data_IF_079051393828
#
_entry.id   IF_079051393828
#
_cell.length_a   1.000
_cell.length_b   1.000
_cell.length_c   1.000
_cell.angle_alpha   90.00
_cell.angle_beta   90.00
_cell.angle_gamma   90.00
#
_symmetry.space_group_name_H-M   'P 1'
#
loop_
_entity.id
_entity.type
_entity.pdbx_description
1 polymer ?
#
# COMPACT_ATOMS: atom_id res chain seq x y z
N UNK A 1 28.29 -16.94 -64.36
CA UNK A 1 27.47 -15.29 -64.14
C UNK A 1 25.84 -15.62 -64.04
N UNK A 2 25.56 -16.25 -63.09
CA UNK A 2 24.13 -16.49 -62.60
C UNK A 2 23.98 -16.94 -61.02
N UNK A 3 24.97 -16.46 -59.97
CA UNK A 3 24.59 -17.28 -58.74
C UNK A 3 24.43 -15.87 -57.71
N UNK A 4 24.33 -14.64 -58.05
CA UNK A 4 24.48 -13.70 -56.49
C UNK A 4 23.41 -12.44 -57.05
N UNK A 5 22.07 -13.16 -57.30
CA UNK A 5 20.96 -12.04 -57.16
C UNK A 5 19.78 -13.24 -56.41
N UNK A 6 20.30 -13.87 -55.87
CA UNK A 6 18.70 -14.70 -54.54
C UNK A 6 18.99 -14.33 -53.50
N UNK A 7 20.11 -13.71 -52.76
CA UNK A 7 20.61 -13.78 -51.06
C UNK A 7 19.90 -12.38 -50.68
N UNK A 8 19.88 -11.37 -51.66
CA UNK A 8 19.07 -10.15 -51.31
C UNK A 8 17.87 -9.73 -50.54
N UNK A 9 16.94 -11.30 -51.06
CA UNK A 9 15.70 -10.95 -51.09
C UNK A 9 15.30 -11.80 -49.82
N UNK A 10 15.97 -12.67 -49.32
CA UNK A 10 15.64 -13.22 -47.83
C UNK A 10 16.56 -12.82 -46.53
N UNK A 11 16.91 -11.54 -46.85
CA UNK A 11 17.70 -10.38 -45.32
C UNK A 11 16.47 -9.61 -45.39
N UNK A 12 15.90 -9.11 -46.75
CA UNK A 12 14.84 -7.92 -46.43
C UNK A 12 13.39 -8.22 -45.83
N UNK A 13 13.11 -9.66 -45.91
CA UNK A 13 11.89 -9.97 -45.41
C UNK A 13 12.62 -10.49 -43.85
N UNK A 14 14.14 -10.82 -43.54
CA UNK A 14 14.13 -11.44 -42.09
C UNK A 14 14.05 -9.93 -41.27
N UNK A 15 13.98 -8.53 -42.23
CA UNK A 15 14.01 -7.54 -41.06
C UNK A 15 12.81 -6.63 -41.10
N UNK A 16 11.94 -7.30 -41.88
CA UNK A 16 10.33 -6.58 -41.65
C UNK A 16 9.75 -7.43 -40.56
N UNK A 17 10.17 -8.85 -40.59
CA UNK A 17 9.23 -9.38 -39.87
C UNK A 17 9.98 -9.15 -38.41
N UNK A 18 10.97 -8.81 -38.15
CA UNK A 18 11.58 -8.13 -36.34
C UNK A 18 10.71 -6.85 -35.65
N UNK A 19 10.83 -6.14 -37.14
CA UNK A 19 9.68 -5.15 -37.08
C UNK A 19 8.62 -5.07 -36.04
N UNK A 20 7.51 -6.36 -36.81
CA UNK A 20 6.67 -6.13 -36.13
C UNK A 20 6.28 -7.11 -34.94
N UNK A 21 7.06 -7.70 -34.40
CA UNK A 21 7.05 -8.33 -33.16
C UNK A 21 7.23 -7.75 -32.34
N UNK A 22 7.98 -6.44 -32.44
CA UNK A 22 8.31 -5.77 -31.16
C UNK A 22 6.89 -4.78 -31.15
N UNK A 23 6.03 -4.49 -31.80
CA UNK A 23 4.93 -3.46 -31.62
C UNK A 23 3.63 -4.20 -30.87
N UNK A 24 3.86 -5.17 -30.10
CA UNK A 24 3.15 -5.91 -29.30
C UNK A 24 3.12 -6.38 -28.01
N UNK A 25 4.15 -5.21 -27.36
CA UNK A 25 4.36 -4.86 -25.93
C UNK A 25 4.40 -3.27 -26.34
N UNK A 26 2.93 -2.60 -25.89
CA UNK A 26 2.29 -1.45 -25.18
C UNK A 26 3.13 -1.89 -23.87
N UNK A 27 4.06 -1.59 -23.57
CA UNK A 27 4.70 -1.08 -22.05
C UNK A 27 3.15 -0.15 -21.88
N UNK A 28 2.64 -0.27 -20.98
CA UNK A 28 1.87 0.95 -19.95
C UNK A 28 2.69 1.70 -19.82
N UNK A 29 2.92 3.05 -20.45
CA UNK A 29 4.46 3.30 -20.30
C UNK A 29 3.75 4.50 -18.78
N UNK A 30 4.54 5.03 -18.52
CA UNK A 30 4.64 5.68 -16.95
C UNK A 30 4.02 6.93 -17.27
N UNK A 31 2.68 7.62 -16.11
CA UNK A 31 2.31 8.42 -15.95
C UNK A 31 2.75 9.78 -17.24
N UNK A 32 2.28 10.24 -18.09
CA UNK A 32 2.68 11.18 -18.87
C UNK A 32 3.83 12.52 -17.27
N UNK A 33 4.91 12.57 -17.95
CA UNK A 33 6.00 13.17 -16.73
C UNK A 33 5.61 14.97 -17.26
N UNK A 34 5.25 15.71 -16.17
CA UNK A 34 5.33 16.98 -16.53
C UNK A 34 6.36 17.84 -17.21
N UNK A 35 6.08 18.51 -18.16
CA UNK A 35 7.58 19.44 -18.96
C UNK A 35 8.65 19.40 -18.74
N UNK A 36 9.05 19.15 -17.06
CA UNK A 36 10.38 19.27 -16.64
C UNK A 36 10.84 17.60 -16.61
N UNK A 37 10.44 16.62 -16.79
CA UNK A 37 10.52 15.33 -16.79
C UNK A 37 10.23 14.19 -15.81
N UNK A 38 9.72 15.17 -14.72
CA UNK A 38 9.08 14.74 -13.21
C UNK A 38 7.65 14.58 -13.22
N UNK A 39 7.26 13.34 -12.80
CA UNK A 39 5.89 12.51 -12.76
C UNK A 39 5.46 13.04 -11.17
N UNK A 40 4.25 13.57 -11.17
CA UNK A 40 3.59 14.12 -10.00
C UNK A 40 2.46 12.89 -10.02
N UNK A 41 2.13 12.25 -8.77
CA UNK A 41 1.79 11.11 -8.47
C UNK A 41 0.39 12.01 -7.91
N UNK A 42 -1.16 11.82 -8.32
CA UNK A 42 -1.88 12.67 -7.66
C UNK A 42 -3.09 11.45 -7.54
N UNK A 43 -3.57 10.93 -6.35
CA UNK A 43 -4.31 10.24 -6.23
C UNK A 43 -5.94 10.42 -6.13
N UNK A 44 -6.77 10.87 -6.84
CA UNK A 44 -8.38 10.79 -6.15
C UNK A 44 -8.44 10.12 -5.00
N UNK A 45 -9.38 10.76 -4.13
CA UNK A 45 -10.28 10.56 -3.12
C UNK A 45 -11.24 9.47 -3.09
N UNK A 46 -11.41 8.56 -2.81
CA UNK A 46 -12.87 7.89 -2.52
C UNK A 46 -13.62 8.41 -1.66
N UNK A 47 -14.88 8.27 -2.03
CA UNK A 47 -16.00 9.03 -1.32
C UNK A 47 -16.07 8.41 0.04
N UNK A 48 -16.35 9.78 0.98
CA UNK A 48 -16.65 9.00 2.59
C UNK A 48 -17.96 7.87 2.50
N UNK A 49 -17.26 7.25 3.43
CA UNK A 49 -18.99 6.32 3.47
C UNK A 49 -19.81 7.01 4.38
N UNK A 50 -21.04 6.42 4.06
CA UNK A 50 -22.18 6.98 5.56
C UNK A 50 -23.21 5.77 5.60
N UNK A 51 -23.74 6.20 6.41
CA UNK A 51 -24.86 4.67 6.93
C UNK A 51 -25.69 4.21 5.46
N UNK A 52 -25.86 3.16 5.51
CA UNK A 52 -26.38 2.35 4.45
C UNK A 52 -25.00 2.20 2.97
N UNK A 53 -24.26 2.54 3.50
CA UNK A 53 -23.07 2.42 2.16
C UNK A 53 -22.64 0.71 2.22
N UNK A 54 -22.47 0.50 1.44
CA UNK A 54 -21.87 -0.98 1.15
C UNK A 54 -20.38 -1.28 1.11
N UNK A 55 -19.75 -2.32 1.79
CA UNK A 55 -18.78 -2.91 2.09
C UNK A 55 -18.26 -4.11 1.53
N UNK A 56 -17.35 -4.32 0.53
CA UNK A 56 -17.54 -5.45 0.15
C UNK A 56 -15.89 -6.46 0.80
N UNK A 57 -16.83 -7.24 1.28
CA UNK A 57 -15.70 -8.31 2.30
C UNK A 57 -15.04 -9.33 0.90
N UNK A 58 -13.73 -9.25 0.94
CA UNK A 58 -12.77 -9.99 -0.19
C UNK A 58 -11.22 -10.67 0.71
N UNK A 59 -10.84 -11.66 -0.09
CA UNK A 59 -10.20 -12.39 0.23
C UNK A 59 -9.01 -12.54 -0.71
N UNK A 60 -7.84 -11.40 -1.10
CA UNK A 60 -7.56 -11.53 -2.25
C UNK A 60 -5.37 -12.27 -1.77
N UNK A 61 -5.61 -12.14 -0.71
CA UNK A 61 -4.19 -13.04 -0.07
C UNK A 61 -4.36 -14.32 0.58
N UNK A 62 -4.26 -14.75 1.85
CA UNK A 62 -4.21 -16.03 2.13
C UNK A 62 -6.14 -16.29 2.83
N UNK A 63 -6.72 -17.16 2.82
CA UNK A 63 -8.03 -17.30 3.18
C UNK A 63 -8.12 -17.00 4.36
N UNK A 64 -9.73 -16.71 4.91
CA UNK A 64 -9.73 -16.16 6.38
C UNK A 64 -11.06 -17.45 6.42
N UNK A 65 -10.90 -17.63 8.01
CA UNK A 65 -12.16 -18.75 8.04
C UNK A 65 -13.78 -17.91 8.06
N UNK A 66 -14.82 -18.48 8.02
CA UNK A 66 -15.55 -17.92 7.42
C UNK A 66 -16.59 -16.92 8.66
N UNK A 67 -15.99 -17.62 10.10
CA UNK A 67 -16.78 -17.36 11.15
C UNK A 67 -15.71 -16.09 11.19
N UNK A 68 -14.74 -15.90 11.48
CA UNK A 68 -13.98 -14.27 11.11
C UNK A 68 -14.61 -13.56 10.23
N UNK A 69 -14.93 -14.02 9.15
CA UNK A 69 -15.35 -12.95 8.11
C UNK A 69 -16.61 -12.14 8.53
N UNK A 70 -17.89 -13.49 9.09
CA UNK A 70 -19.12 -13.12 9.55
C UNK A 70 -19.19 -12.25 10.63
N UNK A 71 -18.11 -12.45 11.59
CA UNK A 71 -17.72 -11.63 13.15
C UNK A 71 -17.30 -10.27 12.23
N UNK A 72 -16.75 -10.09 11.50
CA UNK A 72 -16.17 -8.79 10.92
C UNK A 72 -17.42 -7.90 10.42
N UNK A 73 -18.24 -8.67 9.34
CA UNK A 73 -19.53 -8.32 8.98
C UNK A 73 -20.54 -7.64 9.90
N UNK A 74 -20.60 -8.35 11.28
CA UNK A 74 -21.81 -7.56 12.41
C UNK A 74 -21.21 -6.78 13.13
N UNK A 75 -19.27 -6.31 12.81
CA UNK A 75 -18.96 -4.79 13.63
C UNK A 75 -19.07 -4.02 12.24
N UNK A 76 -19.33 -4.21 10.88
CA UNK A 76 -19.57 -3.50 9.66
C UNK A 76 -21.22 -2.98 10.13
N UNK A 77 -21.65 -4.18 10.61
CA UNK A 77 -23.19 -3.64 10.11
C UNK A 77 -24.10 -2.54 11.75
N UNK A 78 -23.07 -3.04 12.81
CA UNK A 78 -22.48 -2.25 13.93
C UNK A 78 -22.14 -0.49 13.63
N UNK A 79 -21.35 -0.24 12.72
CA UNK A 79 -21.02 1.25 12.64
C UNK A 79 -22.00 1.51 11.38
N UNK A 80 -23.11 0.61 11.27
CA UNK A 80 -24.53 1.64 9.99
C UNK A 80 -24.19 0.81 8.93
N UNK A 81 -23.20 0.64 8.47
CA UNK A 81 -22.52 0.05 6.79
C UNK A 81 -23.43 -1.40 6.54
N UNK A 82 -23.54 -1.79 5.26
CA UNK A 82 -23.90 -3.02 5.03
C UNK A 82 -22.65 -3.42 4.09
N UNK A 83 -22.01 -5.19 4.97
CA UNK A 83 -21.40 -5.82 4.26
C UNK A 83 -21.84 -6.49 3.33
N UNK A 84 -21.19 -6.79 2.42
CA UNK A 84 -21.56 -8.11 0.96
C UNK A 84 -20.39 -8.53 0.75
N UNK A 85 -20.35 -9.94 1.03
CA UNK A 85 -19.40 -10.77 0.80
C UNK A 85 -19.04 -11.66 -0.99
N UNK A 86 -17.56 -11.08 -0.91
CA UNK A 86 -17.05 -11.79 -2.10
C UNK A 86 -17.56 -13.23 -2.45
N UNK A 87 -17.83 -13.63 -4.00
CA UNK A 87 -18.66 -14.82 -3.92
C UNK A 87 -17.52 -16.22 -4.21
N UNK A 88 -16.00 -15.63 -3.56
CA UNK A 88 -14.92 -16.56 -3.71
C UNK A 88 -14.71 -16.51 -2.46
N UNK A 89 -14.90 -15.92 -1.46
CA UNK A 89 -14.62 -15.86 0.08
C UNK A 89 -14.69 -17.22 0.33
N UNK A 90 -14.19 -17.44 1.59
CA UNK A 90 -14.14 -19.14 2.47
C UNK A 90 -13.27 -20.02 1.05
N UNK A 91 -12.97 -20.01 -0.35
CA UNK A 91 -12.19 -20.79 -0.99
C UNK A 91 -10.64 -21.06 -0.31
N UNK A 92 -10.05 -22.15 -0.29
CA UNK A 92 -8.87 -22.12 -0.09
C UNK A 92 -8.24 -23.29 -1.25
N UNK A 93 -7.44 -22.38 -1.80
CA UNK A 93 -5.95 -23.52 -2.53
C UNK A 93 -4.62 -23.00 -2.18
N UNK A 94 -3.68 -24.82 -2.79
CA UNK A 94 -2.33 -24.71 -2.31
C UNK A 94 -2.12 -24.73 -0.55
N UNK A 95 -3.63 -25.09 0.14
CA UNK A 95 -3.83 -25.01 1.56
C UNK A 95 -3.53 -23.58 2.33
N UNK A 96 -3.41 -22.68 2.15
CA UNK A 96 -3.23 -21.16 1.87
C UNK A 96 -4.14 -20.08 1.48
N UNK A 97 -3.59 -20.15 0.11
CA UNK A 97 -4.40 -18.98 -0.63
C UNK A 97 -5.90 -19.03 -0.47
N UNK A 98 -6.65 -17.64 -0.94
CA UNK A 98 -7.98 -17.84 -0.70
C UNK A 98 -8.60 -18.07 -1.81
N UNK A 99 -8.58 -19.51 -2.41
CA UNK A 99 -8.68 -19.15 -4.00
C UNK A 99 -7.52 -19.49 -4.86
N UNK A 100 -7.72 -19.75 -6.32
CA UNK A 100 -6.95 -19.52 -7.18
C UNK A 100 -6.91 -17.99 -7.79
N UNK A 101 -5.52 -17.72 -8.15
CA UNK A 101 -5.23 -16.31 -9.10
C UNK A 101 -6.75 -15.72 -9.30
N UNK A 102 -7.43 -16.55 -10.02
CA UNK A 102 -8.36 -15.67 -11.45
C UNK A 102 -9.42 -15.99 -10.35
N UNK A 103 -9.68 -16.30 -9.10
CA UNK A 103 -11.12 -16.61 -8.27
C UNK A 103 -10.55 -14.76 -7.53
N UNK A 104 -9.26 -14.60 -6.59
CA UNK A 104 -9.01 -13.84 -5.86
C UNK A 104 -9.18 -12.08 -7.24
N UNK A 105 -8.91 -12.48 -8.04
CA UNK A 105 -8.73 -11.49 -9.45
C UNK A 105 -10.85 -11.04 -9.78
N UNK A 106 -11.49 -12.42 -9.58
CA UNK A 106 -13.01 -12.22 -9.93
C UNK A 106 -13.35 -11.40 -8.58
N UNK A 107 -12.93 -11.87 -7.25
CA UNK A 107 -13.90 -11.03 -6.15
C UNK A 107 -13.42 -9.40 -6.09
N UNK A 108 -11.94 -9.06 -6.88
CA UNK A 108 -11.54 -7.79 -6.74
C UNK A 108 -12.45 -6.99 -7.77
N UNK A 109 -12.82 -7.83 -9.01
CA UNK A 109 -13.35 -7.20 -10.06
C UNK A 109 -14.98 -7.10 -9.80
N UNK A 110 -15.44 -8.18 -8.79
CA UNK A 110 -16.99 -8.04 -8.33
C UNK A 110 -16.96 -6.81 -7.84
N UNK A 111 -16.33 -6.57 -6.92
CA UNK A 111 -16.58 -5.58 -6.10
C UNK A 111 -16.12 -4.16 -6.49
N UNK A 112 -15.09 -4.15 -7.75
CA UNK A 112 -15.33 -2.70 -8.23
C UNK A 112 -16.57 -3.02 -9.08
N UNK A 113 -17.04 -3.73 -9.95
CA UNK A 113 -18.47 -3.83 -10.34
C UNK A 113 -19.41 -3.16 -10.07
N UNK A 114 -19.75 -3.24 -8.46
CA UNK A 114 -20.90 -2.87 -7.96
C UNK A 114 -21.00 -1.44 -7.68
N UNK A 115 -21.76 -0.96 -8.33
CA UNK A 115 -22.02 0.62 -8.19
C UNK A 115 -22.19 1.73 -6.91
N UNK A 116 -23.19 0.56 -5.83
CA UNK A 116 -23.25 0.51 -4.72
C UNK A 116 -22.55 0.75 -3.17
N UNK A 117 -21.22 -0.55 -3.84
CA UNK A 117 -19.73 -0.34 -2.95
C UNK A 117 -19.13 0.35 -2.71
N UNK A 118 -19.02 1.21 -1.81
CA UNK A 118 -17.86 2.22 -1.74
C UNK A 118 -16.90 1.93 -0.91
N UNK A 119 -16.63 0.40 0.13
CA UNK A 119 -15.05 0.21 -0.06
C UNK A 119 -14.90 -1.03 -0.12
N UNK A 120 -13.83 -1.79 -0.31
CA UNK A 120 -13.23 -3.04 -0.37
C UNK A 120 -12.62 -3.20 0.79
N UNK A 121 -12.83 -3.72 2.05
CA UNK A 121 -12.39 -4.25 3.16
C UNK A 121 -11.70 -5.85 2.71
N UNK A 122 -10.61 -5.70 2.76
CA UNK A 122 -9.34 -7.03 2.57
C UNK A 122 -9.56 -8.07 3.91
N UNK A 123 -9.86 -9.14 3.78
CA UNK A 123 -10.33 -10.05 5.15
C UNK A 123 -8.77 -9.95 5.54
N UNK A 124 -7.71 -10.74 5.34
CA UNK A 124 -6.42 -10.81 5.99
C UNK A 124 -5.26 -10.54 4.67
N UNK A 125 -3.86 -10.11 5.05
CA UNK A 125 -2.29 -10.74 4.62
C UNK A 125 -2.58 -11.96 4.41
N UNK A 126 -1.29 -12.17 4.21
CA UNK A 126 0.02 -13.08 4.06
C UNK A 126 0.50 -13.04 2.80
N UNK A 127 0.27 -13.96 1.73
CA UNK A 127 1.31 -13.82 0.48
C UNK A 127 0.16 -14.45 -0.87
N UNK A 128 0.57 -13.70 -1.52
CA UNK A 128 0.18 -13.89 -2.90
C UNK A 128 -0.23 -12.85 -3.98
N UNK A 129 -0.77 -11.33 -3.00
CA UNK A 129 -1.15 -10.27 -4.27
C UNK A 129 0.01 -10.38 -5.64
N UNK A 130 1.17 -10.17 -5.01
CA UNK A 130 2.34 -9.88 -6.34
C UNK A 130 1.65 -10.73 -7.10
N UNK A 131 1.08 -11.86 -7.30
CA UNK A 131 0.81 -12.54 -8.57
C UNK A 131 -0.67 -12.23 -8.92
N UNK A 132 -1.41 -11.29 -8.57
CA UNK A 132 -2.83 -10.48 -8.70
C UNK A 132 -2.32 -9.22 -10.01
N UNK A 133 -0.92 -8.48 -9.71
CA UNK A 133 -0.39 -7.50 -10.73
C UNK A 133 -0.70 -7.46 -11.82
N UNK A 134 -0.26 -8.73 -12.54
CA UNK A 134 -0.56 -8.23 -13.86
C UNK A 134 -1.96 -8.72 -14.41
N UNK A 135 -2.73 -9.52 -13.63
CA UNK A 135 -4.59 -9.89 -14.27
C UNK A 135 -4.84 -8.31 -14.36
N UNK A 136 -4.77 -7.55 -12.96
CA UNK A 136 -5.56 -6.40 -12.53
C UNK A 136 -4.97 -5.14 -13.72
N UNK A 137 -5.83 -4.68 -14.46
CA UNK A 137 -5.26 -3.13 -15.18
C UNK A 137 -5.91 -1.58 -14.51
N UNK A 138 -4.65 -0.86 -14.44
CA UNK A 138 -4.99 0.25 -13.90
C UNK A 138 -6.07 1.41 -14.48
N UNK A 139 -6.60 0.74 -15.74
CA UNK A 139 -7.75 1.37 -16.11
C UNK A 139 -8.80 1.17 -15.26
N UNK A 140 -9.12 -0.49 -15.06
CA UNK A 140 -10.00 -0.73 -14.50
C UNK A 140 -10.37 -0.40 -12.89
N UNK A 141 -9.40 0.12 -11.82
CA UNK A 141 -9.00 0.62 -11.19
C UNK A 141 -9.46 2.07 -10.82
N UNK A 142 -8.89 2.38 -11.81
CA UNK A 142 -9.48 4.37 -11.94
C UNK A 142 -10.89 4.56 -12.69
N UNK A 143 -11.46 3.51 -13.40
CA UNK A 143 -12.68 3.79 -13.48
C UNK A 143 -13.91 3.23 -12.45
N UNK A 144 -13.26 2.78 -11.58
CA UNK A 144 -14.42 2.66 -10.40
C UNK A 144 -13.55 2.87 -8.79
N UNK A 145 -13.03 4.29 -8.74
CA UNK A 145 -12.57 4.89 -7.66
C UNK A 145 -12.97 4.32 -6.44
N UNK A 146 -12.36 3.51 -5.15
CA UNK A 146 -12.96 3.15 -4.17
C UNK A 146 -12.05 2.92 -3.34
N UNK A 147 -12.19 2.83 -1.95
CA UNK A 147 -11.27 2.70 -1.01
C UNK A 147 -11.10 1.05 -1.01
N UNK A 148 -9.69 0.87 -1.00
CA UNK A 148 -9.57 -0.46 -0.70
C UNK A 148 -8.49 -0.36 1.01
N UNK A 149 -8.71 -1.19 1.65
CA UNK A 149 -8.23 -1.58 2.91
C UNK A 149 -7.90 -2.77 4.05
N UNK A 150 -6.78 -2.72 4.07
CA UNK A 150 -5.53 -3.59 4.53
C UNK A 150 -4.00 -3.10 4.53
N UNK A 151 -3.33 -4.72 5.20
CA UNK A 151 -1.78 -3.53 5.38
C UNK A 151 -1.45 -5.61 5.01
N UNK A 152 0.39 -5.12 5.83
CA UNK A 152 0.94 -6.57 4.85
C UNK A 152 0.76 -6.72 3.84
N UNK A 153 0.47 -8.30 3.08
CA UNK A 153 0.54 -8.49 1.82
C UNK A 153 -0.18 -6.90 1.11
N UNK A 154 -1.29 -6.98 1.43
CA UNK A 154 -2.30 -5.66 0.59
C UNK A 154 -1.00 -4.62 0.37
N UNK A 155 -0.08 -4.73 1.03
CA UNK A 155 0.61 -3.18 0.21
C UNK A 155 1.03 -3.33 -1.09
N UNK A 156 0.86 -4.57 -1.90
CA UNK A 156 1.13 -4.88 -3.18
C UNK A 156 -0.72 -4.13 -4.06
N UNK A 157 -1.21 -3.77 -3.28
CA UNK A 157 -2.84 -3.52 -3.72
C UNK A 157 -2.11 -1.74 -3.31
N UNK A 158 -2.09 -1.73 -2.82
CA UNK A 158 -2.37 0.03 -2.03
C UNK A 158 -0.76 0.61 -3.52
N UNK A 159 0.32 0.01 -3.68
CA UNK A 159 0.80 0.20 -5.12
C UNK A 159 0.14 0.28 -6.33
N UNK A 160 -0.46 -0.92 -6.79
CA UNK A 160 -1.59 -0.91 -7.59
C UNK A 160 -2.59 0.42 -7.61
N UNK A 161 -3.37 0.70 -6.80
CA UNK A 161 -4.49 2.09 -6.45
C UNK A 161 -3.44 3.30 -6.69
N UNK A 162 -2.48 3.33 -5.78
CA UNK A 162 -1.64 4.58 -6.03
C UNK A 162 -1.38 5.05 -7.30
N UNK A 163 -0.74 3.56 -8.30
CA UNK A 163 -0.97 3.88 -9.88
C UNK A 163 -1.74 4.04 -10.66
N UNK A 164 -3.05 3.36 -10.40
CA UNK A 164 -4.12 4.01 -10.80
C UNK A 164 -4.54 5.43 -10.14
N UNK A 165 -4.16 6.39 -9.52
CA UNK A 165 -4.16 7.34 -9.54
C UNK A 165 -5.82 7.08 -8.20
N UNK A 166 -5.53 6.37 -7.53
CA UNK A 166 -6.99 5.91 -6.05
C UNK A 166 -6.20 5.79 -5.03
N UNK A 167 -6.18 6.93 -3.97
CA UNK A 167 -5.86 6.34 -2.50
C UNK A 167 -6.38 5.49 -2.07
N UNK A 168 -6.21 4.75 -1.05
CA UNK A 168 -6.81 3.68 -0.34
C UNK A 168 -6.30 3.81 1.26
N UNK A 169 -6.23 2.75 1.74
CA UNK A 169 -6.20 2.97 3.32
C UNK A 169 -5.18 1.94 3.79
N UNK A 170 -3.84 1.80 4.69
CA UNK A 170 -3.35 1.29 4.87
C UNK A 170 -4.27 1.11 6.38
N UNK A 171 -4.35 -0.15 6.74
CA UNK A 171 -5.12 -0.14 7.92
C UNK A 171 -5.64 -1.56 8.42
N UNK A 172 -6.87 -1.58 9.78
CA UNK A 172 -7.16 -2.81 9.82
C UNK A 172 -7.93 -3.76 8.97
N UNK A 173 -7.91 -4.99 9.30
CA UNK A 173 -8.47 -6.20 8.33
C UNK A 173 -9.59 -6.72 8.97
N UNK A 174 -10.55 -7.86 8.43
CA UNK A 174 -11.56 -8.40 8.70
C UNK A 174 -10.92 -9.08 10.09
N UNK A 175 -9.69 -9.69 9.69
CA UNK A 175 -9.54 -10.89 10.81
C UNK A 175 -9.18 -10.48 12.34
N UNK A 176 -8.91 -9.08 12.10
CA UNK A 176 -8.94 -8.22 13.04
C UNK A 176 -10.43 -7.27 14.16
N UNK A 177 -10.90 -7.18 13.08
CA UNK A 177 -12.49 -6.82 13.55
C UNK A 177 -12.93 -7.73 13.80
N UNK A 178 -12.77 -9.30 13.70
CA UNK A 178 -13.45 -10.05 14.17
C UNK A 178 -13.82 -10.26 15.73
N UNK A 179 -12.11 -9.22 16.68
CA UNK A 179 -12.04 -9.22 17.55
C UNK A 179 -13.21 -8.43 18.51
N UNK A 180 -14.45 -7.61 17.60
CA UNK A 180 -14.94 -6.74 18.20
C UNK A 180 -15.05 -5.05 17.72
N UNK A 181 -14.25 -5.19 17.42
CA UNK A 181 -13.42 -3.97 16.32
C UNK A 181 -14.56 -2.46 17.35
N UNK A 182 -14.27 -2.49 18.86
CA UNK A 182 -14.16 -1.37 19.55
C UNK A 182 -13.03 -0.60 19.83
N UNK A 183 -12.08 -1.44 19.46
CA UNK A 183 -10.55 -1.36 19.67
C UNK A 183 -10.19 0.14 18.83
N UNK A 184 -9.34 1.45 19.57
CA UNK A 184 -8.91 2.45 19.26
C UNK A 184 -9.00 2.40 17.52
N UNK A 185 -7.94 1.33 17.48
CA UNK A 185 -7.44 1.42 15.78
C UNK A 185 -8.36 1.00 15.04
N UNK A 186 -9.66 0.13 14.93
CA UNK A 186 -10.61 0.01 14.26
C UNK A 186 -11.75 0.89 14.20
N UNK A 187 -11.99 1.92 15.44
CA UNK A 187 -12.37 3.02 15.85
C UNK A 187 -12.01 4.02 14.90
N UNK A 188 -10.55 4.37 14.84
CA UNK A 188 -10.03 5.40 14.08
C UNK A 188 -10.13 4.80 12.45
N UNK A 189 -9.89 3.70 12.05
CA UNK A 189 -10.27 3.24 10.87
C UNK A 189 -11.97 3.75 10.32
N UNK A 190 -12.61 3.10 11.04
CA UNK A 190 -14.10 3.61 11.13
C UNK A 190 -14.28 4.89 10.76
N UNK A 191 -13.77 5.69 11.46
CA UNK A 191 -13.80 7.39 11.75
C UNK A 191 -13.33 8.16 10.37
N UNK A 192 -12.17 7.72 10.08
CA UNK A 192 -11.56 7.86 8.89
C UNK A 192 -12.61 7.55 8.03
N UNK A 193 -12.56 6.44 7.23
CA UNK A 193 -14.23 5.67 6.50
C UNK A 193 -15.08 7.01 6.49
N UNK A 194 -15.48 7.20 7.56
CA UNK A 194 -16.58 8.28 7.43
C UNK A 194 -16.16 9.64 7.37
N UNK A 195 -14.97 10.06 7.02
CA UNK A 195 -14.57 11.36 6.89
C UNK A 195 -13.83 12.06 8.11
N UNK A 196 -13.96 11.27 9.02
CA UNK A 196 -12.79 12.40 10.08
C UNK A 196 -11.60 11.53 9.92
N UNK A 197 -11.00 12.70 9.12
CA UNK A 197 -9.62 12.35 9.06
C UNK A 197 -8.68 12.71 10.01
N UNK A 198 -7.29 11.87 10.44
CA UNK A 198 -6.57 12.04 11.19
C UNK A 198 -5.63 12.99 11.34
N UNK A 199 -5.36 13.45 12.15
CA UNK A 199 -3.77 14.34 12.80
C UNK A 199 -3.15 13.63 13.61
N UNK A 200 -2.28 13.01 13.78
CA UNK A 200 -1.37 12.17 14.69
C UNK A 200 -0.55 13.25 15.09
N UNK A 201 -0.52 13.16 16.55
CA UNK A 201 0.75 13.96 17.19
C UNK A 201 1.64 12.87 18.24
N UNK A 202 2.50 12.44 17.32
CA UNK A 202 3.56 11.16 17.58
C UNK A 202 4.68 12.12 18.73
N UNK A 203 4.91 11.00 20.00
CA UNK A 203 5.74 11.40 20.75
C UNK A 203 7.19 11.21 20.08
N UNK A 204 8.33 12.18 20.87
CA UNK A 204 9.77 11.87 20.56
C UNK A 204 10.19 10.55 20.70
N UNK A 205 11.24 10.33 19.48
CA UNK A 205 11.98 8.80 19.29
C UNK A 205 13.15 9.02 19.06
N UNK A 206 14.13 8.65 19.78
CA UNK A 206 15.84 8.62 19.77
C UNK A 206 16.29 8.83 18.78
N UNK A 207 15.70 8.21 18.15
CA UNK A 207 16.49 7.73 16.40
C UNK A 207 15.59 8.53 15.54
N UNK A 208 14.79 9.77 15.79
CA UNK A 208 14.20 10.70 14.81
C UNK A 208 14.96 11.70 14.36
N UNK A 209 14.79 12.04 13.00
CA UNK A 209 15.81 12.99 12.43
C UNK A 209 15.05 14.29 12.16
N UNK A 210 15.22 15.31 12.50
CA UNK A 210 14.47 16.87 12.57
C UNK A 210 14.24 17.18 11.52
N UNK A 211 13.07 17.73 11.05
CA UNK A 211 12.61 18.70 9.91
C UNK A 211 11.16 18.81 9.51
N UNK A 212 10.84 19.13 8.74
CA UNK A 212 9.16 19.24 7.84
C UNK A 212 9.82 18.60 6.78
N UNK A 213 8.41 18.18 6.09
CA UNK A 213 8.54 17.48 4.84
C UNK A 213 7.33 17.53 4.07
N UNK A 214 6.79 17.51 3.00
CA UNK A 214 4.83 17.60 2.83
C UNK A 214 5.42 17.24 1.54
N UNK A 215 4.63 15.69 1.10
CA UNK A 215 4.86 14.81 -0.04
C UNK A 215 3.61 13.64 -0.16
N UNK A 216 4.03 12.94 -0.60
CA UNK A 216 2.71 11.73 -1.37
C UNK A 216 3.15 10.56 -0.62
N UNK A 217 2.08 9.83 0.37
CA UNK A 217 2.86 8.80 0.95
C UNK A 217 2.47 7.42 0.36
N UNK A 218 3.64 6.70 -0.05
CA UNK A 218 3.52 5.23 -0.23
C UNK A 218 4.34 4.71 0.51
N UNK A 219 4.03 3.38 0.42
CA UNK A 219 4.91 1.90 0.90
C UNK A 219 4.28 1.40 1.73
N UNK A 220 4.24 0.59 2.77
CA UNK A 220 3.75 -0.33 3.64
C UNK A 220 4.52 -1.45 4.39
N UNK A 221 4.38 -2.66 4.21
CA UNK A 221 5.09 -3.71 4.63
C UNK A 221 6.91 -3.70 3.76
N UNK A 222 7.72 -3.56 4.19
CA UNK A 222 8.62 -3.34 2.84
C UNK A 222 9.56 -4.80 2.37
N UNK A 223 9.22 -5.70 2.56
CA UNK A 223 9.49 -6.98 1.76
C UNK A 223 7.93 -7.06 0.94
N UNK A 224 6.90 -6.46 1.21
CA UNK A 224 5.95 -6.77 -0.24
C UNK A 224 6.15 -4.89 -0.84
N UNK A 225 7.07 -4.23 -0.84
CA UNK A 225 6.29 -3.20 -1.03
C UNK A 225 7.76 -3.38 -1.74
N UNK A 226 8.69 -3.35 -1.71
CA UNK A 226 10.16 -3.02 -2.47
C UNK A 226 10.30 -3.93 -3.82
N UNK A 227 9.57 -5.42 -3.55
CA UNK A 227 9.55 -6.21 -4.58
C UNK A 227 8.76 -5.54 -5.87
N UNK A 228 7.87 -4.50 -5.85
CA UNK A 228 7.05 -3.98 -6.90
C UNK A 228 7.79 -3.28 -7.41
N UNK A 229 9.68 -2.64 -7.14
CA UNK A 229 10.05 -1.78 -8.17
C UNK A 229 9.93 -2.33 -9.67
N UNK A 230 9.78 -1.50 -10.69
CA UNK A 230 9.56 -1.80 -12.14
C UNK A 230 8.02 -2.71 -12.09
N UNK A 231 7.43 -2.83 -11.54
CA UNK A 231 5.81 -3.24 -11.75
C UNK A 231 4.94 -2.18 -11.84
N UNK A 232 4.17 -2.71 -12.55
CA UNK A 232 2.78 -2.15 -12.61
C UNK A 232 2.12 -1.55 -10.85
N UNK A 233 2.54 -2.42 -9.89
CA UNK A 233 2.44 -1.72 -8.72
C UNK A 233 3.37 -0.88 -7.85
N UNK A 234 4.51 -0.65 -9.09
CA UNK A 234 5.55 0.30 -8.12
C UNK A 234 5.31 1.95 -8.01
N UNK A 235 4.84 2.13 -6.66
CA UNK A 235 4.33 3.66 -6.38
C UNK A 235 5.35 4.50 -6.05
N UNK A 236 6.65 4.01 -6.51
CA UNK A 236 7.46 5.18 -6.29
C UNK A 236 8.13 5.72 -7.59
N UNK A 237 7.51 5.60 -8.53
CA UNK A 237 7.45 6.48 -9.33
C UNK A 237 7.28 7.95 -9.61
N UNK A 238 6.47 8.71 -8.96
CA UNK A 238 6.52 9.70 -8.26
C UNK A 238 7.79 10.65 -7.84
N UNK A 239 7.77 11.75 -7.77
CA UNK A 239 8.31 12.86 -6.91
C UNK A 239 7.94 13.18 -6.09
N UNK A 240 8.61 13.74 -5.04
CA UNK A 240 8.19 14.18 -3.68
C UNK A 240 7.46 13.29 -3.14
N UNK A 241 7.80 12.24 -2.73
CA UNK A 241 7.57 10.92 -2.03
C UNK A 241 7.97 11.12 -0.74
N UNK A 242 6.70 10.54 0.52
CA UNK A 242 6.99 10.18 2.13
C UNK A 242 7.02 8.68 2.05
N UNK A 243 7.52 8.22 2.34
CA UNK A 243 7.63 6.62 2.38
C UNK A 243 7.75 5.82 3.90
N UNK A 244 6.30 5.08 3.79
CA UNK A 244 5.67 4.57 5.25
C UNK A 244 6.75 3.10 5.17
N UNK A 245 7.60 2.43 5.89
CA UNK A 245 7.85 1.02 6.10
C UNK A 245 7.53 0.52 7.38
N UNK A 246 6.97 -0.83 7.55
CA UNK A 246 7.05 -1.37 8.82
C UNK A 246 7.71 -3.10 8.45
N UNK A 247 7.41 -3.88 9.40
CA UNK A 247 7.88 -5.35 8.99
C UNK A 247 7.53 -6.18 9.98
N UNK A 248 7.37 -7.43 10.53
CA UNK A 248 7.33 -8.08 10.68
C UNK A 248 8.32 -9.65 10.50
N UNK A 249 8.79 -10.20 11.74
CA UNK A 249 9.14 -11.54 11.57
C UNK A 249 10.60 -11.60 10.68
N UNK A 250 10.75 -10.46 10.41
CA UNK A 250 12.02 -10.31 9.62
C UNK A 250 13.11 -10.46 9.55
N UNK A 251 14.31 -10.73 9.20
CA UNK A 251 15.75 -10.50 9.54
C UNK A 251 15.86 -9.28 8.99
N UNK A 252 16.85 -8.53 10.18
CA UNK A 252 17.70 -7.27 9.84
C UNK A 252 17.98 -7.60 8.48
N UNK A 253 18.85 -8.04 8.03
CA UNK A 253 19.93 -8.23 6.91
C UNK A 253 18.75 -8.27 5.49
N UNK A 254 17.77 -8.88 5.68
CA UNK A 254 16.90 -8.92 4.89
C UNK A 254 15.71 -7.70 4.55
N UNK A 255 15.52 -6.77 6.06
CA UNK A 255 14.76 -5.42 5.70
C UNK A 255 16.08 -4.81 5.21
N UNK A 256 17.50 -4.85 5.94
CA UNK A 256 18.83 -4.38 4.74
C UNK A 256 18.54 -3.99 3.32
N UNK A 257 18.37 -5.32 2.63
CA UNK A 257 18.82 -5.62 1.56
C UNK A 257 17.78 -4.66 0.64
N UNK A 258 16.52 -4.89 1.53
CA UNK A 258 15.48 -4.20 0.67
C UNK A 258 15.00 -2.73 0.77
N UNK A 259 15.63 -2.48 2.14
CA UNK A 259 15.69 -0.89 2.09
C UNK A 259 17.03 -0.51 0.62
N UNK A 260 17.93 -1.39 0.42
CA UNK A 260 19.08 -0.69 -0.18
C UNK A 260 18.61 -1.15 -1.65
N UNK A 261 17.82 -2.10 -2.10
CA UNK A 261 17.33 -2.08 -3.23
C UNK A 261 16.21 -0.71 -3.43
N UNK A 262 15.97 0.09 -2.62
CA UNK A 262 15.11 1.55 -2.83
C UNK A 262 15.79 2.42 -3.04
N UNK A 263 17.18 2.50 -2.32
CA UNK A 263 18.34 3.48 -2.55
C UNK A 263 18.63 2.61 -4.02
N UNK A 264 19.13 1.94 -4.21
CA UNK A 264 19.74 1.58 -5.50
C UNK A 264 18.85 2.11 -7.25
N UNK A 265 17.86 1.95 -6.87
CA UNK A 265 16.86 2.36 -7.66
C UNK A 265 16.84 3.66 -7.68
N UNK A 266 16.99 4.83 -7.05
CA UNK A 266 17.14 5.81 -7.20
C UNK A 266 15.78 6.02 -6.36
N UNK A 267 15.16 5.61 -5.43
CA UNK A 267 13.89 5.99 -4.78
C UNK A 267 14.42 7.31 -3.81
N UNK A 268 14.92 6.90 -3.30
CA UNK A 268 16.03 7.86 -2.03
C UNK A 268 16.03 9.36 -2.51
N UNK A 269 16.50 9.55 -3.31
CA UNK A 269 16.68 10.86 -4.52
C UNK A 269 15.43 11.32 -4.67
N UNK A 270 14.01 10.87 -4.60
CA UNK A 270 12.90 11.15 -5.00
C UNK A 270 11.99 11.80 -4.11
N UNK A 271 12.33 11.36 -2.46
CA UNK A 271 11.93 10.71 -1.16
C UNK A 271 12.33 12.63 -0.44
N UNK A 272 11.25 12.83 0.20
CA UNK A 272 11.09 13.98 0.98
C UNK A 272 11.16 13.89 2.19
N UNK A 273 10.78 12.46 2.66
CA UNK A 273 10.56 12.11 4.39
C UNK A 273 10.63 10.65 4.57
N UNK A 274 11.05 10.41 5.30
CA UNK A 274 10.73 8.56 5.72
C UNK A 274 9.78 8.53 7.05
N UNK A 275 8.50 7.76 7.11
CA UNK A 275 7.78 7.60 8.03
C UNK A 275 8.67 5.68 8.57
N UNK A 276 8.94 5.29 9.82
CA UNK A 276 9.55 4.34 9.98
C UNK A 276 8.32 3.77 10.76
N UNK A 277 7.48 2.67 10.89
CA UNK A 277 6.26 1.94 11.46
C UNK A 277 6.91 0.86 12.43
N UNK A 278 5.93 0.01 12.72
CA UNK A 278 6.88 -0.69 13.53
C UNK A 278 7.85 -1.78 13.24
N UNK A 279 8.12 -2.66 14.25
CA UNK A 279 9.15 -3.52 13.08
C UNK A 279 9.11 -4.88 14.28
N UNK A 280 8.20 -5.50 13.86
CA UNK A 280 7.58 -6.36 15.28
C UNK A 280 8.33 -8.13 14.98
N UNK A 281 9.45 -8.17 16.05
CA UNK A 281 9.37 -9.38 16.05
C UNK A 281 11.15 -9.63 15.03
N UNK A 282 10.99 -8.25 14.86
CA UNK A 282 12.26 -8.39 13.53
C UNK A 282 13.57 -9.00 14.39
N UNK A 283 14.33 -9.33 13.48
CA UNK A 283 15.89 -10.03 14.12
C UNK A 283 16.99 -8.75 14.00
N UNK A 284 17.95 -9.05 15.02
CA UNK A 284 18.96 -8.04 15.58
C UNK A 284 20.24 -8.96 15.23
N UNK A 285 20.82 -9.39 13.82
CA UNK A 285 21.63 -9.88 13.43
C UNK A 285 23.27 -9.10 13.58
N UNK A 286 22.98 -7.55 13.28
CA UNK A 286 23.96 -6.69 13.29
C UNK A 286 23.96 -6.26 14.45
N UNK A 287 25.40 -5.06 13.97
CA UNK A 287 25.77 -4.41 15.57
C UNK A 287 24.86 -3.10 16.05
N UNK A 288 23.80 -3.14 15.52
CA UNK A 288 22.86 -1.86 15.75
C UNK A 288 21.17 -2.40 17.04
N UNK A 289 21.49 -1.99 17.82
CA UNK A 289 20.51 -1.86 18.66
C UNK A 289 18.65 -2.49 18.21
N UNK A 290 18.76 -1.91 17.16
CA UNK A 290 17.23 -1.98 16.08
C UNK A 290 16.65 -1.64 14.86
N UNK A 291 15.91 -1.85 14.20
CA UNK A 291 16.04 -1.88 12.60
C UNK A 291 15.69 -0.48 12.38
N UNK A 292 15.30 0.24 13.19
CA UNK A 292 15.23 2.02 13.30
C UNK A 292 16.60 2.65 13.48
N UNK A 293 17.27 2.01 14.37
CA UNK A 293 18.92 2.62 14.15
C UNK A 293 19.65 2.30 12.99
N UNK A 294 19.40 1.07 12.49
CA UNK A 294 19.97 0.43 11.13
C UNK A 294 19.98 1.65 10.35
N UNK A 295 18.20 1.81 10.08
CA UNK A 295 17.90 2.56 8.81
C UNK A 295 18.21 3.83 9.13
N UNK A 296 18.48 4.43 9.93
CA UNK A 296 18.12 6.37 10.11
C UNK A 296 19.81 6.25 10.29
N UNK A 297 20.62 5.32 10.45
CA UNK A 297 22.47 5.58 10.39
C UNK A 297 22.47 5.33 8.56
N UNK A 298 21.55 4.68 7.57
CA UNK A 298 21.54 5.36 6.07
C UNK A 298 21.11 6.04 6.29
N UNK A 299 19.78 7.52 6.74
CA UNK A 299 19.38 8.09 6.36
C UNK A 299 19.99 9.21 6.56
N UNK A 300 20.65 9.39 8.10
CA UNK A 300 21.08 10.48 8.12
C UNK A 300 21.97 11.42 7.03
N UNK A 301 22.24 10.99 6.13
CA UNK A 301 22.99 11.87 4.80
C UNK A 301 22.48 12.08 4.24
N UNK A 302 21.27 11.87 4.05
CA UNK A 302 20.23 12.27 3.02
C UNK A 302 19.41 13.68 2.87
N UNK A 303 19.44 14.46 4.17
CA UNK A 303 18.83 15.59 4.79
C UNK A 303 17.70 15.56 4.90
N UNK A 304 17.02 14.65 5.02
CA UNK A 304 15.16 14.28 4.92
C UNK A 304 14.63 14.35 6.37
N UNK A 305 13.66 14.53 6.76
CA UNK A 305 13.07 14.38 7.96
C UNK A 305 12.90 12.97 7.99
N UNK A 306 13.18 11.77 9.37
CA UNK A 306 12.82 10.20 9.70
C UNK A 306 11.46 10.46 10.90
N UNK A 307 10.66 10.23 10.60
CA UNK A 307 9.80 9.87 11.80
C UNK A 307 9.71 8.31 12.20
N UNK A 308 10.14 8.29 13.53
CA UNK A 308 10.70 6.90 13.68
C UNK A 308 9.25 6.16 15.20
N UNK A 309 9.39 4.89 15.00
CA UNK A 309 8.25 4.89 15.99
C UNK A 309 6.37 5.09 15.72
N UNK A 310 5.66 5.30 14.29
CA UNK A 310 5.18 5.89 14.16
C UNK A 310 4.34 4.30 14.39
N UNK A 311 3.13 4.40 15.28
CA UNK A 311 2.66 3.02 15.72
C UNK A 311 1.57 2.53 14.45
N UNK A 312 1.62 2.24 13.24
CA UNK A 312 1.21 1.26 12.60
C UNK A 312 2.35 0.19 11.61
N UNK A 313 1.44 -0.85 11.72
CA UNK A 313 2.05 -2.20 11.20
C UNK A 313 1.55 -3.24 11.82
N UNK A 314 2.33 -4.31 12.22
CA UNK A 314 2.09 -5.53 13.27
C UNK A 314 2.24 -5.46 14.32
N UNK A 315 2.43 -4.22 14.84
CA UNK A 315 2.09 -4.54 16.74
C UNK A 315 1.15 -4.40 16.67
N UNK A 316 0.82 -4.25 18.32
CA UNK A 316 -0.27 -4.48 18.57
C UNK A 316 -1.40 -2.89 18.42
N UNK A 317 -0.99 -1.60 17.98
CA UNK A 317 -1.36 -1.30 17.43
C UNK A 317 -0.99 -0.46 16.07
N UNK A 318 -2.19 -0.57 15.35
CA UNK A 318 -2.11 -0.35 13.69
C UNK A 318 -2.79 1.09 13.02
N UNK A 319 -2.27 2.00 13.07
CA UNK A 319 -3.22 3.62 13.08
C UNK A 319 -3.04 3.36 11.15
N UNK A 320 -4.75 3.95 11.12
CA UNK A 320 -5.02 4.44 9.53
C UNK A 320 -3.84 5.52 9.00
N UNK A 321 -3.38 4.68 7.88
CA UNK A 321 -2.71 6.19 7.01
C UNK A 321 -3.29 5.92 5.43
N UNK A 322 -3.05 6.59 5.00
CA UNK A 322 -3.94 7.36 3.66
C UNK A 322 -3.00 7.08 2.90
N UNK A 323 -2.67 5.86 2.16
CA UNK A 323 -1.76 6.10 0.77
C UNK A 323 -2.27 6.31 -0.50
N UNK A 324 -1.02 7.19 -0.98
CA UNK A 324 -1.43 7.82 -2.27
C UNK A 324 -2.05 9.19 -1.56
N UNK A 325 -2.23 9.78 -0.77
CA UNK A 325 -2.90 10.86 -0.04
C UNK A 325 -1.12 12.00 0.00
N UNK A 326 -1.43 13.33 -0.29
CA UNK A 326 -0.62 14.25 0.09
C UNK A 326 -0.37 14.54 1.43
N UNK A 327 1.09 14.46 2.37
CA UNK A 327 0.81 14.26 3.88
C UNK A 327 1.98 15.62 3.81
N UNK A 328 1.59 16.35 5.24
CA UNK A 328 2.76 16.99 6.08
C UNK A 328 3.00 16.27 6.91
N UNK A 329 4.44 16.37 7.56
CA UNK A 329 5.04 15.78 8.37
C UNK A 329 5.81 16.82 9.28
N UNK A 330 5.90 17.16 10.49
CA UNK A 330 6.85 17.66 11.37
C UNK A 330 7.43 17.09 12.59
N UNK A 331 8.62 16.57 12.20
CA UNK A 331 9.24 15.84 13.08
C UNK A 331 10.54 16.73 14.15
N UNK A 332 10.22 17.08 15.12
CA UNK A 332 10.97 17.82 16.10
C UNK A 332 11.38 17.14 17.35
N UNK A 333 12.39 17.69 18.24
CA UNK A 333 13.14 17.24 19.36
C UNK A 333 12.01 16.49 20.23
N UNK A 334 10.76 17.01 20.31
CA UNK A 334 9.55 17.23 22.01
C UNK A 334 8.47 15.96 21.02
N UNK A 335 8.95 15.87 19.70
CA UNK A 335 8.03 15.29 19.39
C UNK A 335 7.34 15.18 17.81
N UNK A 336 6.33 14.64 17.13
CA UNK A 336 6.03 14.85 15.54
C UNK A 336 4.83 14.96 15.51
N UNK A 337 4.50 15.31 14.27
CA UNK A 337 2.91 15.81 13.79
C UNK A 337 2.88 15.02 12.46
N UNK A 338 1.78 14.42 11.85
CA UNK A 338 1.47 13.88 10.77
C UNK A 338 -0.06 14.24 10.67
N UNK A 339 -0.29 14.63 9.54
CA UNK A 339 -1.52 15.42 8.97
C UNK A 339 -1.66 14.57 7.26
N UNK A 340 -2.49 14.77 7.03
CA UNK A 340 -3.08 14.56 5.53
C UNK A 340 -3.94 15.72 5.09
N UNK A 341 -3.50 16.06 3.71
CA UNK A 341 -3.72 17.40 3.51
C UNK A 341 -4.81 16.59 1.84
N UNK A 342 -6.17 16.10 2.77
CA UNK A 342 -6.96 15.89 1.89
C UNK A 342 -8.52 16.48 3.06
N UNK A 343 -9.35 17.08 2.02
CA UNK A 343 -11.09 16.86 2.84
C UNK A 343 -11.68 16.39 3.41
N UNK A 344 -12.21 16.28 4.59
CA UNK A 344 -12.89 16.18 6.04
C UNK A 344 -13.09 16.68 7.01
N UNK A 345 -13.44 16.22 8.05
CA UNK A 345 -13.19 16.42 9.03
C UNK A 345 -11.64 16.27 10.32
N UNK A 346 -10.90 17.30 10.48
CA UNK A 346 -9.79 17.06 11.04
C UNK A 346 -10.24 16.70 12.54
N UNK A 347 -9.89 15.45 13.37
CA UNK A 347 -9.58 14.98 14.22
C UNK A 347 -7.89 14.29 14.49
N UNK A 348 -8.17 15.12 15.80
CA UNK A 348 -6.13 15.26 16.28
C UNK A 348 -6.67 13.67 17.32
N UNK A 349 -5.15 13.13 16.88
CA UNK A 349 -4.84 12.03 17.66
C UNK A 349 -4.03 11.42 18.35
N UNK A 350 -3.34 11.71 19.51
CA UNK A 350 -2.00 11.65 20.53
C UNK A 350 -1.60 9.87 20.23
N UNK A 351 -0.89 9.75 19.51
CA UNK A 351 -0.70 8.14 19.32
C UNK A 351 -0.37 7.15 20.63
N UNK A 352 0.13 8.55 21.69
CA UNK A 352 0.28 7.52 23.18
C UNK A 352 -0.54 7.13 24.27
N UNK A 353 -2.09 7.75 23.71
CA UNK A 353 -2.82 7.89 23.81
C UNK A 353 -4.49 6.62 23.61
N UNK A 354 -3.58 5.76 21.87
CA UNK A 354 -3.96 4.87 21.89
C UNK A 354 -3.47 3.72 22.39
N UNK A 355 -4.41 2.82 22.89
CA UNK A 355 -4.13 1.70 23.83
C UNK A 355 -4.83 0.19 22.79
N UNK A 356 -3.68 -0.47 23.03
CA UNK A 356 -3.30 -1.74 22.30
C UNK A 356 -4.80 -2.74 22.77
N UNK A 357 -5.10 -2.89 21.40
CA UNK A 357 -6.46 -4.39 21.33
C UNK A 357 -6.23 -5.37 22.17
N UNK A 358 -6.69 -5.28 23.37
CA UNK A 358 -7.03 -6.27 24.01
C UNK A 358 -7.35 -7.63 24.02
#
# INVERSE_FOLDING_TARGET
MKTAKKISAWMLAAVAACTFIMNSCKKDGPAPADGDGTVTIRCMKPDYLKAGDKVALISPSYHTPMENVDKAADVLRGWGLVPVIGPNVGKIDAGRYAGTEEERVSDIRWALGQPDVKAILCNRGGYGTIKLIDALSLEELAASPKWIVGFSDISTLHGLWSRAGVMSIHGTMSSFLAAGGTDATSTLMRDLLMGKVPRYEVPAHPQNIEGKATGVLVGGNICTFAPNLGTKADATLGNDLIIFIEEVEESMHNIDRQFNILAINGVLERCKGVILGEFTDCGTEFTYDSVEAMLCNYLKDWNIPVLCGFPAGHGEVNLPLVMGAEVTMNVRQDGATLSFNIDGQQQEVKTESVSPVN
#
